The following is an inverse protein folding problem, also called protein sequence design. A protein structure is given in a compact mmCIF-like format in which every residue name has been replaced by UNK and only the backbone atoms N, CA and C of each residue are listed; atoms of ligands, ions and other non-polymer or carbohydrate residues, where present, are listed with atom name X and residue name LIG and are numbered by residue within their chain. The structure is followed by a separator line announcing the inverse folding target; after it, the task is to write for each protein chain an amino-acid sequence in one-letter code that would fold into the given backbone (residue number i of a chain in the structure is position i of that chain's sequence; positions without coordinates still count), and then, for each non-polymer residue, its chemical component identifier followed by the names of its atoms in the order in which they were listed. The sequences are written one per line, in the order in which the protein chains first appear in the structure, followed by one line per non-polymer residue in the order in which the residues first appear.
data_IF_507828176241
#
_entry.id   IF_507828176241
#
_cell.length_a   1.000
_cell.length_b   1.000
_cell.length_c   1.000
_cell.angle_alpha   90.00
_cell.angle_beta   90.00
_cell.angle_gamma   90.00
#
_symmetry.space_group_name_H-M   'P 1'
#
loop_
_entity.id
_entity.type
_entity.pdbx_description
1 polymer ?
#
# COMPACT_ATOMS: atom_id res chain seq x y z
N UNK A 1 16.30 11.27 -18.84
CA UNK A 1 16.39 10.86 -17.34
C UNK A 1 16.14 9.81 -16.55
N UNK A 2 17.01 9.05 -15.90
CA UNK A 2 16.58 7.66 -15.21
C UNK A 2 15.42 7.48 -14.12
N UNK A 3 14.17 7.26 -14.17
CA UNK A 3 13.27 6.95 -13.34
C UNK A 3 14.24 6.29 -12.04
N UNK A 4 14.03 6.79 -10.78
CA UNK A 4 15.17 5.77 -9.71
C UNK A 4 13.28 5.64 -9.07
N UNK A 5 12.40 6.45 -8.88
CA UNK A 5 11.51 6.04 -7.89
C UNK A 5 10.47 5.55 -8.63
N UNK A 6 9.45 4.57 -7.55
CA UNK A 6 8.36 4.29 -8.43
C UNK A 6 7.23 4.41 -7.01
N UNK A 7 6.18 5.46 -7.50
CA UNK A 7 5.00 5.28 -6.46
C UNK A 7 3.82 4.84 -6.84
N UNK A 8 3.48 3.78 -6.39
CA UNK A 8 2.36 3.30 -6.25
C UNK A 8 0.94 3.49 -5.29
N UNK A 9 -0.11 4.08 -5.94
CA UNK A 9 -1.10 4.55 -5.03
C UNK A 9 -2.37 3.78 -4.86
N UNK A 10 -2.66 3.27 -3.80
CA UNK A 10 -3.84 1.97 -3.55
C UNK A 10 -4.85 2.93 -2.92
N UNK A 11 -5.84 3.46 -3.76
CA UNK A 11 -7.38 4.29 -2.83
C UNK A 11 -7.71 4.11 -2.11
N UNK A 12 -7.70 2.57 -1.28
CA UNK A 12 -8.83 1.67 -0.70
C UNK A 12 -8.54 2.00 0.86
N UNK A 13 -9.48 2.08 1.82
CA UNK A 13 -9.76 2.32 2.80
C UNK A 13 -10.96 1.48 3.19
N UNK A 14 -10.54 0.74 5.11
CA UNK A 14 -11.70 0.41 5.83
C UNK A 14 -12.74 0.93 6.17
N UNK A 15 -12.01 2.30 6.81
CA UNK A 15 -12.81 3.36 6.90
C UNK A 15 -11.98 4.93 6.79
N UNK A 16 -13.04 5.55 6.07
CA UNK A 16 -12.02 6.89 5.73
C UNK A 16 -12.50 8.03 6.99
N UNK A 17 -11.51 8.66 7.33
CA UNK A 17 -10.94 9.70 8.76
C UNK A 17 -11.46 10.59 8.11
N UNK A 18 -12.33 11.42 8.96
CA UNK A 18 -12.80 13.11 9.09
C UNK A 18 -11.52 13.67 8.07
N UNK A 19 -10.52 13.62 8.42
CA UNK A 19 -9.31 14.92 8.22
C UNK A 19 -8.66 14.45 7.17
N UNK A 20 -8.97 13.30 6.20
CA UNK A 20 -8.20 13.17 5.03
C UNK A 20 -9.42 13.99 3.94
N UNK A 21 -8.56 14.34 3.08
CA UNK A 21 -8.81 15.54 2.03
C UNK A 21 -8.83 14.23 0.34
N UNK A 22 -7.99 13.52 0.13
CA UNK A 22 -7.56 12.36 -0.74
C UNK A 22 -8.49 12.00 -1.19
N UNK A 23 -8.09 11.69 -2.62
CA UNK A 23 -9.32 10.67 -3.32
C UNK A 23 -8.87 9.45 -3.33
N UNK A 24 -10.00 8.94 -2.17
CA UNK A 24 -10.33 7.47 -1.76
C UNK A 24 -11.44 7.16 -1.90
N UNK A 25 -12.11 5.88 -1.98
CA UNK A 25 -12.93 5.08 -1.27
C UNK A 25 -13.04 4.05 -0.69
N UNK A 26 -14.03 3.67 -0.06
CA UNK A 26 -14.11 2.02 0.84
C UNK A 26 -13.86 1.34 -0.14
N UNK A 27 -13.09 0.23 0.28
CA UNK A 27 -12.68 -0.81 0.34
C UNK A 27 -13.53 -1.69 -0.31
N UNK A 28 -13.63 -1.85 -1.34
CA UNK A 28 -14.34 -2.99 -2.50
C UNK A 28 -13.48 -4.59 -2.93
N UNK A 29 -13.90 -5.33 -2.93
CA UNK A 29 -13.32 -6.44 -3.62
C UNK A 29 -13.25 -6.58 -5.03
N UNK A 30 -14.19 -6.13 -5.42
CA UNK A 30 -14.29 -6.20 -6.83
C UNK A 30 -13.62 -4.78 -7.28
N UNK A 31 -14.21 -3.90 -7.05
CA UNK A 31 -13.53 -2.67 -7.17
C UNK A 31 -11.87 -2.51 -7.58
N UNK A 32 -11.65 -3.37 -5.91
CA UNK A 32 -9.82 -3.48 -6.07
C UNK A 32 -9.25 -4.68 -7.02
N UNK A 33 -9.96 -5.59 -7.09
CA UNK A 33 -8.94 -6.33 -8.43
C UNK A 33 -9.28 -6.20 -9.72
N UNK A 34 -9.84 -4.96 -9.87
CA UNK A 34 -10.13 -4.60 -11.30
C UNK A 34 -8.89 -3.51 -11.59
N UNK A 35 -9.16 -2.53 -10.25
CA UNK A 35 -7.85 -1.77 -10.24
C UNK A 35 -6.68 -2.05 -9.91
N UNK A 36 -6.45 -3.45 -9.05
CA UNK A 36 -4.92 -4.16 -9.21
C UNK A 36 -4.84 -4.56 -11.04
N UNK A 37 -6.18 -5.13 -11.79
CA UNK A 37 -5.89 -5.84 -12.91
C UNK A 37 -5.14 -4.19 -13.71
N UNK A 38 -5.73 -3.02 -13.79
CA UNK A 38 -5.64 -2.14 -14.64
C UNK A 38 -4.12 -1.57 -13.92
N UNK A 39 -3.68 -1.69 -12.98
CA UNK A 39 -2.19 -1.28 -12.37
C UNK A 39 -1.38 -2.08 -13.06
N UNK A 40 -1.73 -3.20 -13.18
CA UNK A 40 -0.73 -4.24 -13.47
C UNK A 40 -0.54 -4.01 -15.42
N UNK A 41 -1.21 -4.17 -16.05
CA UNK A 41 -1.54 -2.83 -17.05
C UNK A 41 -0.51 -1.70 -17.62
N UNK A 42 -0.85 -0.72 -16.50
CA UNK A 42 0.14 0.35 -16.45
C UNK A 42 1.82 -0.23 -16.06
N UNK A 43 2.05 -0.69 -14.94
CA UNK A 43 3.30 -1.03 -15.14
C UNK A 43 3.91 -2.20 -15.93
N UNK A 44 3.26 -2.49 -16.33
CA UNK A 44 3.75 -3.42 -18.12
C UNK A 44 4.28 -2.50 -19.00
N UNK A 45 4.14 -1.25 -18.79
CA UNK A 45 4.57 0.11 -19.65
C UNK A 45 5.94 0.48 -19.77
N UNK A 46 6.10 0.49 -17.81
CA UNK A 46 7.17 0.91 -17.68
C UNK A 46 8.83 -0.22 -17.93
N UNK A 47 9.62 0.87 -18.54
CA UNK A 47 10.89 -0.47 -19.22
C UNK A 47 12.07 -0.50 -18.34
N UNK A 48 11.98 0.62 -17.71
CA UNK A 48 13.19 0.76 -16.61
C UNK A 48 12.88 0.24 -15.25
N UNK A 49 14.05 -0.62 -15.00
CA UNK A 49 13.82 -2.04 -13.80
C UNK A 49 14.94 -1.56 -12.74
N UNK A 50 15.86 -0.56 -12.74
CA UNK A 50 17.00 -0.37 -11.76
C UNK A 50 16.06 1.39 -11.02
N UNK A 51 15.47 0.94 -9.66
CA UNK A 51 14.85 1.84 -9.02
C UNK A 51 15.45 1.20 -8.33
N UNK A 52 15.70 2.79 -7.64
CA UNK A 52 16.07 2.91 -6.09
C UNK A 52 14.88 2.79 -4.92
N UNK A 53 13.98 3.16 -5.17
CA UNK A 53 12.95 2.93 -3.71
C UNK A 53 11.46 2.59 -4.51
N UNK A 54 10.92 2.39 -3.78
CA UNK A 54 9.27 2.22 -4.39
C UNK A 54 8.46 2.37 -2.90
N UNK A 55 7.54 3.03 -3.04
CA UNK A 55 6.61 3.44 -2.52
C UNK A 55 5.45 2.87 -2.49
N UNK A 56 4.55 2.26 -1.38
CA UNK A 56 3.06 1.69 -2.04
C UNK A 56 2.23 2.89 -1.02
N UNK A 57 1.61 3.94 -1.29
CA UNK A 57 0.65 4.64 -0.57
C UNK A 57 -0.56 4.69 -1.01
N UNK A 58 -1.71 5.72 -0.55
CA UNK A 58 -2.81 5.98 -0.58
C UNK A 58 -3.57 5.87 0.67
N UNK A 59 -4.60 5.52 0.31
CA UNK A 59 -5.58 5.10 1.16
C UNK A 59 -5.04 4.23 2.25
N UNK A 60 -5.51 3.10 2.16
CA UNK A 60 -4.85 2.06 2.99
C UNK A 60 -4.30 0.82 2.07
N UNK A 61 -3.24 1.02 2.08
CA UNK A 61 -2.92 -0.46 0.99
C UNK A 61 -2.98 -1.57 1.81
N UNK A 62 -2.85 -1.58 3.16
CA UNK A 62 -2.88 -2.65 3.89
C UNK A 62 -4.81 -3.13 3.91
N UNK A 63 -5.45 -2.70 3.10
CA UNK A 63 -6.82 -2.94 3.67
C UNK A 63 -7.31 -3.88 2.43
N UNK A 64 -6.54 -4.03 1.43
CA UNK A 64 -6.44 -4.97 0.52
C UNK A 64 -6.25 -6.63 1.24
N UNK A 65 -7.12 -7.48 0.72
CA UNK A 65 -7.13 -8.95 1.40
C UNK A 65 -5.43 -9.20 0.76
N UNK A 66 -5.22 -10.98 1.67
CA UNK A 66 -4.13 -11.64 1.51
C UNK A 66 -3.78 -12.06 -0.18
N UNK A 67 -4.87 -12.14 -0.51
CA UNK A 67 -4.85 -12.35 -1.88
C UNK A 67 -4.50 -11.40 -3.14
N UNK A 68 -5.36 -10.20 -2.44
CA UNK A 68 -4.86 -9.13 -3.24
C UNK A 68 -2.98 -8.67 -3.14
N UNK A 69 -3.27 -8.85 -2.19
CA UNK A 69 -1.18 -8.39 -1.60
C UNK A 69 -0.26 -9.09 -2.11
N UNK A 70 -0.57 -10.60 -2.64
CA UNK A 70 0.02 -11.55 -3.14
C UNK A 70 0.15 -10.92 -4.08
N UNK A 71 -0.85 -10.80 -5.03
CA UNK A 71 -0.86 -10.07 -6.65
C UNK A 71 -0.07 -8.98 -6.56
N UNK A 72 0.04 -8.09 -5.62
CA UNK A 72 0.38 -6.64 -6.06
C UNK A 72 1.98 -7.31 -5.44
N UNK A 73 2.33 -7.69 -5.06
CA UNK A 73 3.62 -8.14 -4.69
C UNK A 73 4.64 -8.76 -5.90
N UNK A 74 3.55 -9.88 -5.99
CA UNK A 74 3.83 -10.31 -7.65
C UNK A 74 4.58 -9.53 -8.60
N UNK A 75 3.32 -8.52 -9.03
CA UNK A 75 3.17 -7.93 -9.97
C UNK A 75 4.41 -7.04 -9.78
N UNK A 76 5.02 -6.23 -8.82
CA UNK A 76 5.63 -5.52 -8.63
C UNK A 76 7.40 -5.96 -8.05
N UNK A 77 7.09 -7.44 -7.98
CA UNK A 77 8.53 -7.94 -8.15
C UNK A 77 9.53 -7.80 -9.60
N UNK A 78 9.44 -7.65 -10.42
CA UNK A 78 10.27 -7.26 -11.39
C UNK A 78 11.04 -5.67 -11.39
N UNK A 79 10.66 -4.64 -10.42
CA UNK A 79 11.12 -3.78 -10.13
C UNK A 79 11.79 -3.77 -8.91
N UNK A 80 11.23 -4.33 -7.94
CA UNK A 80 11.61 -4.55 -6.43
C UNK A 80 13.18 -4.94 -6.58
N UNK A 81 13.96 -6.01 -7.32
CA UNK A 81 14.76 -7.04 -7.62
C UNK A 81 16.25 -5.76 -6.84
N UNK A 82 16.13 -4.77 -7.43
CA UNK A 82 17.64 -3.83 -6.63
C UNK A 82 17.05 -2.80 -6.33
N UNK A 83 16.09 -2.41 -5.45
CA UNK A 83 15.22 -1.07 -4.51
C UNK A 83 16.26 -1.29 -3.14
N UNK A 84 16.71 -0.17 -2.53
CA UNK A 84 17.29 0.02 -1.63
C UNK A 84 16.37 -0.08 -0.39
N UNK A 85 15.13 0.94 -0.94
CA UNK A 85 13.69 1.15 0.05
C UNK A 85 12.28 0.78 -0.73
N UNK A 86 11.89 -0.40 0.09
CA UNK A 86 10.16 -0.87 -0.55
C UNK A 86 10.14 -0.74 0.86
N UNK A 87 9.15 -0.11 0.62
CA UNK A 87 8.27 0.77 2.00
C UNK A 87 6.64 0.69 1.41
N UNK A 88 5.95 0.50 2.28
CA UNK A 88 4.15 0.41 2.51
C UNK A 88 3.99 1.16 3.54
N UNK A 89 2.65 2.13 2.85
CA UNK A 89 1.83 2.34 4.34
C UNK A 89 0.79 1.41 4.68
N UNK A 90 0.57 1.55 5.99
CA UNK A 90 0.30 0.56 6.71
C UNK A 90 -0.75 1.03 8.03
N UNK A 91 -2.13 0.29 7.92
CA UNK A 91 -2.85 1.09 9.07
C UNK A 91 -3.05 -0.49 9.94
N UNK A 92 -2.44 -0.55 11.59
CA UNK A 92 -2.66 -1.11 12.41
C UNK A 92 -3.78 -1.86 12.18
N UNK A 93 -4.78 -1.54 12.25
CA UNK A 93 -6.32 -2.58 12.29
C UNK A 93 -6.33 -3.40 10.74
N UNK A 94 -5.70 -2.77 9.96
CA UNK A 94 -5.73 -3.92 8.99
C UNK A 94 -4.75 -4.65 8.60
N UNK A 95 -3.77 -4.73 9.67
CA UNK A 95 -2.50 -5.75 9.79
C UNK A 95 -2.77 -6.69 10.62
N UNK A 96 -2.25 -7.54 10.07
CA UNK A 96 -1.98 -9.38 10.54
C UNK A 96 -0.70 -10.39 10.21
N UNK A 97 -0.45 -11.09 11.58
CA UNK A 97 0.65 -11.95 10.78
C UNK A 97 0.69 -12.18 9.01
N UNK A 98 -0.19 -13.02 9.21
CA UNK A 98 -0.44 -13.28 7.67
C UNK A 98 -0.28 -12.38 6.47
N UNK A 99 -0.69 -10.74 6.78
CA UNK A 99 -0.45 -9.93 5.64
C UNK A 99 1.52 -9.69 6.24
N UNK A 100 1.63 -9.82 6.78
CA UNK A 100 2.95 -9.16 7.54
C UNK A 100 4.11 -10.18 6.65
N UNK A 101 4.21 -11.67 6.75
CA UNK A 101 4.36 -12.08 6.09
C UNK A 101 4.46 -12.31 4.68
N UNK A 102 3.28 -12.02 4.00
CA UNK A 102 2.89 -11.12 2.71
C UNK A 102 4.01 -10.61 2.20
N UNK A 103 4.12 -9.43 3.19
CA UNK A 103 4.86 -8.18 2.73
C UNK A 103 6.60 -8.02 2.99
N UNK A 104 6.42 -9.31 3.59
CA UNK A 104 8.20 -9.64 3.90
C UNK A 104 8.76 -10.32 2.63
N UNK A 105 8.03 -11.89 2.57
CA UNK A 105 8.48 -12.00 1.35
C UNK A 105 8.19 -11.75 0.17
N UNK A 106 7.53 -10.29 0.07
CA UNK A 106 7.29 -9.90 -1.07
C UNK A 106 8.49 -8.62 -1.36
N UNK A 107 9.45 -8.52 -0.51
CA UNK A 107 10.18 -7.50 -0.73
C UNK A 107 10.52 -6.48 0.62
N UNK A 108 9.34 -6.23 0.73
CA UNK A 108 8.95 -4.94 1.85
C UNK A 108 10.21 -4.86 3.24
N UNK A 109 10.84 -3.78 3.25
CA UNK A 109 11.62 -3.46 3.96
C UNK A 109 11.34 -2.25 5.00
N UNK A 110 10.27 -1.37 4.76
CA UNK A 110 9.81 -0.12 5.64
C UNK A 110 8.38 -0.50 5.92
N UNK A 111 7.69 -0.07 6.79
CA UNK A 111 6.12 0.09 6.66
C UNK A 111 6.23 1.52 7.36
N UNK A 112 5.40 2.16 7.28
CA UNK A 112 4.95 3.80 7.42
C UNK A 112 3.62 3.25 8.30
N UNK A 113 3.69 3.55 9.78
CA UNK A 113 2.78 3.04 10.01
C UNK A 113 1.80 3.85 10.90
N UNK A 114 0.38 4.04 10.00
CA UNK A 114 -0.53 5.36 10.11
C UNK A 114 -0.91 5.77 11.82
N UNK A 115 0.26 6.12 12.47
CA UNK A 115 -0.45 6.24 14.08
C UNK A 115 -0.52 7.86 14.41
N UNK A 116 -1.82 8.30 14.33
CA UNK A 116 -1.88 10.30 14.39
C UNK A 116 -1.10 10.55 15.62
N UNK A 117 -1.64 9.87 17.02
CA UNK A 117 -1.43 10.18 17.73
C UNK A 117 -1.56 8.85 19.19
N UNK A 118 -1.04 8.68 20.21
CA UNK A 118 -1.07 7.64 21.09
C UNK A 118 -1.88 7.78 22.07
N UNK A 119 -2.86 8.66 22.31
CA UNK A 119 -3.81 8.97 22.78
C UNK A 119 -5.43 8.51 22.53
N UNK A 120 -5.76 7.75 23.21
CA UNK A 120 -7.41 7.28 22.76
C UNK A 120 -8.29 7.78 22.39
N UNK A 121 -7.95 9.42 23.15
CA UNK A 121 -9.46 10.02 22.87
C UNK A 121 -9.17 10.92 21.72
N UNK A 122 -7.79 11.30 21.26
CA UNK A 122 -7.46 11.86 20.21
C UNK A 122 -7.84 11.24 19.00
N UNK A 123 -7.23 9.90 19.13
CA UNK A 123 -7.88 8.73 18.16
C UNK A 123 -9.20 8.94 17.70
N UNK A 124 -10.15 9.01 18.33
CA UNK A 124 -11.40 8.46 18.22
C UNK A 124 -12.37 10.27 17.78
N UNK A 125 -11.04 11.07 18.04
CA UNK A 125 -11.58 12.45 17.32
C UNK A 125 -11.38 12.49 16.00
N UNK A 126 -10.71 12.00 15.31
CA UNK A 126 -9.89 11.78 14.09
C UNK A 126 -10.53 10.43 13.39
N UNK A 127 -11.49 9.70 14.17
CA UNK A 127 -12.04 8.48 13.76
C UNK A 127 -10.91 7.50 13.06
N UNK A 128 -9.99 7.34 13.84
CA UNK A 128 -9.10 6.57 14.21
C UNK A 128 -9.78 5.45 14.93
N UNK A 129 -9.42 4.27 14.73
CA UNK A 129 -9.79 3.25 15.62
C UNK A 129 -8.20 2.24 15.87
N UNK A 130 -7.17 2.38 16.28
CA UNK A 130 -6.33 1.40 16.82
C UNK A 130 -5.42 2.07 18.15
#
# INVERSE_FOLDING_TARGET
METRSLYVHIPFCESICSYCDFCKVYYDQKQSDLYLQRLNEELSQIKQHHLKTIYIGGGTPSALNDEQLEKLMSMLKPYSLEVEEYCMEVNPESMDYYKLKILKKGGINRLSIGVQTFQDHLLKEIDRHH
#
